data_IF_415109591006
#
_entry.id   IF_415109591006
#
_cell.length_a   1.000
_cell.length_b   1.000
_cell.length_c   1.000
_cell.angle_alpha   90.00
_cell.angle_beta   90.00
_cell.angle_gamma   90.00
#
_symmetry.space_group_name_H-M   'P 1'
#
loop_
_entity.id
_entity.type
_entity.pdbx_description
1 polymer ?
#
# COMPACT_ATOMS: atom_id res chain seq x y z
N UNK A 1 -1.95 1.00 -23.14
CA UNK A 1 -1.07 2.26 -22.08
C UNK A 1 -1.58 2.74 -21.26
N UNK A 2 -0.73 2.75 -20.39
CA UNK A 2 -1.73 3.32 -19.10
C UNK A 2 -1.38 4.81 -19.00
N UNK A 3 -2.58 5.69 -18.89
CA UNK A 3 -2.74 7.08 -19.07
C UNK A 3 -2.56 7.69 -17.56
N UNK A 4 -1.23 8.50 -17.29
CA UNK A 4 -1.37 9.34 -15.93
C UNK A 4 -1.99 10.94 -15.95
N UNK A 5 -2.35 11.20 -14.80
CA UNK A 5 -3.09 12.51 -15.05
C UNK A 5 -3.13 13.12 -13.60
N UNK A 6 -1.87 13.56 -12.88
CA UNK A 6 -1.50 13.97 -11.70
C UNK A 6 -2.13 15.02 -11.64
N UNK A 7 -3.32 15.42 -10.17
CA UNK A 7 -3.63 16.39 -9.74
C UNK A 7 -2.97 16.66 -8.17
N UNK A 8 -3.69 18.20 -7.48
CA UNK A 8 -3.51 18.55 -6.90
C UNK A 8 -3.11 17.17 -5.24
N UNK A 9 -3.81 16.23 -5.56
CA UNK A 9 -3.50 15.50 -4.48
C UNK A 9 -1.65 14.35 -4.61
N UNK A 10 -1.30 14.66 -6.07
CA UNK A 10 0.35 14.45 -5.82
C UNK A 10 1.29 15.16 -4.96
N UNK A 11 0.84 16.76 -4.65
CA UNK A 11 1.44 16.96 -3.96
C UNK A 11 1.25 16.62 -2.36
N UNK A 12 0.53 16.33 -1.94
CA UNK A 12 0.08 15.73 -0.83
C UNK A 12 0.96 13.67 -0.64
N UNK A 13 0.47 13.50 -1.95
CA UNK A 13 1.41 11.96 -1.89
C UNK A 13 3.10 12.53 -1.21
N UNK A 14 3.43 13.36 -2.44
CA UNK A 14 5.01 13.61 -2.72
C UNK A 14 5.09 13.99 -1.13
N UNK A 15 4.71 14.19 0.28
CA UNK A 15 5.11 14.74 1.16
C UNK A 15 5.20 13.70 2.17
N UNK A 16 4.22 12.23 1.87
CA UNK A 16 4.32 11.12 2.59
C UNK A 16 5.74 10.38 2.62
N UNK A 17 6.03 9.56 3.41
CA UNK A 17 7.04 8.30 3.32
C UNK A 17 6.53 7.40 2.44
N UNK A 18 7.76 6.99 1.38
CA UNK A 18 7.79 5.71 0.83
C UNK A 18 7.70 4.51 1.08
N UNK A 19 7.96 4.55 2.41
CA UNK A 19 7.86 2.84 3.29
C UNK A 19 8.02 3.69 5.07
N UNK A 20 7.60 2.64 5.55
CA UNK A 20 7.62 2.71 7.27
C UNK A 20 8.76 2.02 7.65
N UNK A 21 9.30 1.98 8.51
CA UNK A 21 9.59 0.93 9.53
C UNK A 21 8.63 0.64 10.18
N UNK A 22 8.54 -1.23 10.25
CA UNK A 22 7.78 -1.55 11.12
C UNK A 22 7.97 -2.63 11.93
N UNK A 23 9.24 -2.74 12.48
CA UNK A 23 9.95 -3.27 13.06
C UNK A 23 9.55 -3.51 15.08
N UNK A 24 9.58 -2.44 15.17
CA UNK A 24 9.08 -2.17 16.61
C UNK A 24 7.53 -3.19 16.98
N UNK A 25 6.66 -3.01 15.97
CA UNK A 25 5.41 -3.63 16.03
C UNK A 25 5.75 -5.06 15.64
N UNK A 26 6.88 -5.39 14.99
CA UNK A 26 7.03 -6.92 14.88
C UNK A 26 7.91 -7.72 15.64
N UNK A 27 8.68 -6.44 16.55
CA UNK A 27 8.91 -7.32 18.16
C UNK A 27 7.93 -7.40 19.41
N UNK A 28 7.32 -5.96 19.17
CA UNK A 28 6.43 -5.98 20.31
C UNK A 28 5.36 -6.79 20.22
N UNK A 29 4.49 -6.81 18.96
CA UNK A 29 3.43 -7.50 18.86
C UNK A 29 3.21 -8.48 17.83
N UNK A 30 4.72 -9.44 17.62
CA UNK A 30 5.07 -10.36 16.47
C UNK A 30 4.04 -9.96 15.00
N UNK A 31 4.03 -8.81 14.81
CA UNK A 31 3.64 -8.10 13.79
C UNK A 31 3.75 -8.98 12.10
N UNK A 32 3.37 -9.26 11.44
CA UNK A 32 3.01 -9.98 10.56
C UNK A 32 2.61 -9.87 8.90
N UNK A 33 3.11 -9.25 8.15
CA UNK A 33 1.67 -8.74 6.92
C UNK A 33 1.67 -9.86 6.28
N UNK A 34 0.91 -10.55 5.86
CA UNK A 34 0.14 -11.67 5.09
C UNK A 34 -0.23 -11.59 3.74
N UNK A 35 -0.41 -10.36 3.04
CA UNK A 35 -0.86 -9.78 1.91
C UNK A 35 0.25 -9.15 1.33
N UNK A 36 0.69 -9.89 0.33
CA UNK A 36 1.70 -8.57 -0.80
C UNK A 36 0.78 -7.92 -1.82
N UNK A 37 1.41 -7.35 -2.76
CA UNK A 37 0.82 -7.02 -3.59
C UNK A 37 -0.06 -7.90 -5.01
N UNK A 38 0.40 -8.50 -5.40
CA UNK A 38 -0.61 -9.40 -5.99
C UNK A 38 -1.48 -10.17 -5.55
N UNK A 39 -1.34 -10.91 -4.00
CA UNK A 39 -2.49 -11.62 -3.45
C UNK A 39 -3.36 -10.50 -3.32
N UNK A 40 -3.36 -9.27 -2.62
CA UNK A 40 -4.15 -8.03 -2.56
C UNK A 40 -4.98 -7.66 -4.19
N UNK A 41 -4.52 -7.60 -4.93
CA UNK A 41 -4.52 -7.41 -6.47
C UNK A 41 -5.97 -8.26 -6.80
N UNK A 42 -5.01 -10.06 -6.37
CA UNK A 42 -6.03 -10.58 -7.11
C UNK A 42 -7.61 -11.28 -5.96
N UNK A 43 -7.27 -10.51 -4.83
CA UNK A 43 -8.85 -10.78 -3.79
C UNK A 43 -9.33 -9.22 -4.05
N UNK A 44 -9.15 -8.04 -4.05
CA UNK A 44 -10.05 -7.37 -4.46
C UNK A 44 -10.87 -7.50 -5.72
N UNK A 45 -9.72 -7.80 -7.02
CA UNK A 45 -10.49 -8.31 -8.24
C UNK A 45 -11.77 -8.99 -7.92
N UNK A 46 -11.82 -10.11 -7.39
CA UNK A 46 -12.42 -11.31 -7.22
C UNK A 46 -14.02 -10.39 -6.08
N UNK A 47 -12.94 -10.08 -5.17
CA UNK A 47 -14.87 -9.24 -4.42
C UNK A 47 -15.42 -8.16 -4.84
N UNK A 48 -14.96 -7.29 -5.96
CA UNK A 48 -15.89 -6.23 -6.43
C UNK A 48 -16.78 -6.34 -7.52
N UNK A 49 -18.09 -6.47 -6.98
CA UNK A 49 -18.97 -6.35 -8.11
C UNK A 49 -19.44 -5.19 -8.74
#
# INVERSE_FOLDING_TARGET
TCTYHPDDRQKIADSWPRSIDDSSARTDWNWNQIFDLEKMTEDMLNNIK
#
